data_IF_665958532232
#
_entry.id   IF_665958532232
#
_cell.length_a   1.000
_cell.length_b   1.000
_cell.length_c   1.000
_cell.angle_alpha   90.00
_cell.angle_beta   90.00
_cell.angle_gamma   90.00
#
_symmetry.space_group_name_H-M   'P 1'
#
loop_
_entity.id
_entity.type
_entity.pdbx_description
1 polymer ?
#
# COMPACT_ATOMS: atom_id res chain seq x y z
N UNK A 1 -3.82 -10.88 -7.79
CA UNK A 1 -3.61 -9.64 -6.63
C UNK A 1 -4.67 -8.77 -6.22
N UNK A 2 -4.83 -8.76 -4.52
CA UNK A 2 -5.83 -7.42 -4.46
C UNK A 2 -5.29 -6.56 -3.69
N UNK A 3 -5.71 -5.23 -3.63
CA UNK A 3 -4.96 -4.19 -3.31
C UNK A 3 -6.23 -3.47 -2.53
N UNK A 4 -6.17 -2.64 -0.80
CA UNK A 4 -7.15 -2.59 -0.11
C UNK A 4 -6.31 -1.46 0.52
N UNK A 5 -7.43 0.03 0.05
CA UNK A 5 -7.10 1.14 0.82
C UNK A 5 -7.29 1.40 2.14
N UNK A 6 -6.59 1.23 2.93
CA UNK A 6 -7.39 1.07 4.36
C UNK A 6 -6.74 2.94 5.26
N UNK A 7 -5.97 3.54 5.23
CA UNK A 7 -5.66 5.03 5.48
C UNK A 7 -4.69 5.31 4.75
N UNK A 8 -5.21 6.54 4.56
CA UNK A 8 -4.39 7.23 3.24
C UNK A 8 -3.46 8.53 4.21
N UNK A 9 -2.74 9.26 3.42
CA UNK A 9 -1.51 10.41 3.99
C UNK A 9 -2.45 11.09 4.55
N UNK A 10 -3.81 11.92 3.68
CA UNK A 10 -4.40 12.54 3.97
C UNK A 10 -5.80 12.41 5.20
N UNK A 11 -5.45 11.55 5.58
CA UNK A 11 -6.31 11.18 7.36
C UNK A 11 -5.88 11.23 7.98
N UNK A 12 -4.36 11.90 8.17
CA UNK A 12 -3.52 12.78 9.25
C UNK A 12 -4.40 13.67 9.63
N UNK A 13 -4.59 14.39 8.22
CA UNK A 13 -5.50 16.08 8.58
C UNK A 13 -6.76 15.92 9.65
N UNK A 14 -7.54 14.60 9.98
CA UNK A 14 -8.42 14.24 10.94
C UNK A 14 -8.07 14.33 12.81
N UNK A 15 -9.20 14.50 13.46
CA UNK A 15 -9.20 14.82 15.22
C UNK A 15 -7.71 13.72 15.56
N UNK A 16 -6.78 14.31 16.54
CA UNK A 16 -5.93 13.51 17.07
C UNK A 16 -6.22 12.13 17.56
N UNK A 17 -7.29 12.45 18.44
CA UNK A 17 -8.46 10.76 19.20
C UNK A 17 -8.75 9.81 18.06
N UNK A 18 -9.18 10.42 16.45
CA UNK A 18 -9.79 9.40 15.88
C UNK A 18 -8.97 8.88 15.21
N UNK A 19 -7.13 9.40 14.60
CA UNK A 19 -6.53 8.95 14.02
C UNK A 19 -5.96 7.72 15.55
N UNK A 20 -5.35 8.07 16.50
CA UNK A 20 -4.92 7.23 17.67
C UNK A 20 -6.07 6.07 17.65
N UNK A 21 -7.37 6.15 17.73
CA UNK A 21 -8.47 4.88 17.47
C UNK A 21 -8.74 4.08 16.42
N UNK A 22 -8.19 4.66 15.47
CA UNK A 22 -7.98 4.04 14.41
C UNK A 22 -6.48 3.07 14.51
N UNK A 23 -5.69 3.81 14.46
CA UNK A 23 -3.90 3.01 14.88
C UNK A 23 -4.25 1.96 15.70
N UNK A 24 -5.07 2.19 16.87
CA UNK A 24 -5.30 1.26 17.76
C UNK A 24 -6.29 -0.29 17.08
N UNK A 25 -7.14 0.04 16.31
CA UNK A 25 -8.01 -0.80 15.63
C UNK A 25 -6.87 -1.49 14.78
N UNK A 26 -6.16 -0.77 13.87
CA UNK A 26 -5.26 -1.74 13.14
C UNK A 26 -4.13 -2.34 13.66
N UNK A 27 -3.57 -2.12 14.47
CA UNK A 27 -2.52 -2.90 15.14
C UNK A 27 -3.41 -4.41 15.85
N UNK A 28 -4.78 -4.47 16.53
CA UNK A 28 -5.47 -5.69 16.54
C UNK A 28 -5.98 -6.23 15.19
N UNK A 29 -6.22 -5.58 14.53
CA UNK A 29 -6.88 -6.66 12.90
C UNK A 29 -5.85 -7.18 12.54
N UNK A 30 -4.94 -6.24 12.19
CA UNK A 30 -3.62 -7.08 11.69
C UNK A 30 -2.87 -8.21 11.42
N UNK A 31 -3.18 -8.23 13.16
CA UNK A 31 -2.43 -9.52 13.51
C UNK A 31 -3.51 -10.55 13.50
N UNK A 32 -4.88 -10.23 13.77
CA UNK A 32 -5.86 -11.44 13.47
C UNK A 32 -6.55 -12.14 12.19
N UNK A 33 -5.94 -11.17 11.23
CA UNK A 33 -6.21 -11.42 10.05
C UNK A 33 -4.82 -11.58 9.29
N UNK A 34 -4.31 -11.35 9.71
CA UNK A 34 -2.61 -12.69 9.53
C UNK A 34 -2.53 -13.66 9.54
N UNK A 35 -3.47 -14.17 10.49
CA UNK A 35 -3.39 -15.63 10.57
C UNK A 35 -4.60 -16.08 9.80
N UNK A 36 -5.50 -15.42 9.70
CA UNK A 36 -6.65 -15.93 8.84
C UNK A 36 -6.13 -16.43 7.42
N UNK A 37 -5.68 -15.20 6.59
CA UNK A 37 -4.82 -15.23 5.09
C UNK A 37 -3.90 -15.99 5.27
N UNK A 38 -3.23 -16.71 6.48
CA UNK A 38 -2.02 -17.23 6.45
C UNK A 38 -2.78 -18.75 5.83
N UNK A 39 -3.90 -19.18 6.74
CA UNK A 39 -4.32 -20.39 6.68
C UNK A 39 -4.86 -20.64 5.07
N UNK A 40 -4.83 -19.10 4.51
CA UNK A 40 -5.58 -19.56 3.63
C UNK A 40 -4.34 -19.63 1.75
N UNK A 41 -2.88 -19.87 2.44
CA UNK A 41 -2.00 -19.22 1.55
C UNK A 41 -1.76 -17.37 1.05
N UNK A 42 -2.08 -17.16 1.50
CA UNK A 42 -1.96 -15.97 0.73
C UNK A 42 -0.70 -15.00 1.59
N UNK A 43 -0.24 -14.45 0.93
CA UNK A 43 1.15 -13.36 0.77
C UNK A 43 0.66 -11.76 1.37
N UNK A 44 0.49 -11.57 2.52
CA UNK A 44 0.42 -10.20 2.97
C UNK A 44 1.63 -8.97 3.10
N UNK A 45 0.88 -8.16 2.09
CA UNK A 45 2.11 -6.90 2.28
C UNK A 45 1.76 -5.51 2.39
N UNK A 46 2.71 -4.85 2.56
CA UNK A 46 1.90 -3.37 3.37
C UNK A 46 2.18 -2.48 1.86
N UNK A 47 1.94 -1.19 1.61
CA UNK A 47 2.17 -0.08 0.82
C UNK A 47 1.76 0.77 1.48
N UNK A 48 2.68 1.74 1.47
CA UNK A 48 2.97 3.23 2.05
C UNK A 48 4.16 4.10 3.50
N UNK A 49 3.68 4.76 3.88
CA UNK A 49 4.75 5.70 4.21
C UNK A 49 4.93 4.38 5.69
N UNK A 50 5.96 4.16 6.57
CA UNK A 50 6.12 3.68 7.77
C UNK A 50 6.92 4.87 8.94
N UNK A 51 7.13 5.95 8.47
CA UNK A 51 7.85 6.36 9.88
C UNK A 51 6.88 7.08 10.56
N UNK A 52 5.72 7.57 10.31
CA UNK A 52 4.72 7.95 11.08
C UNK A 52 3.70 7.33 11.80
N UNK A 53 3.90 5.76 11.38
CA UNK A 53 3.39 4.56 12.33
C UNK A 53 3.35 4.26 13.64
N UNK A 54 2.72 4.66 14.44
CA UNK A 54 3.26 3.95 15.55
C UNK A 54 3.67 2.68 15.79
N UNK A 55 4.74 2.73 16.88
CA UNK A 55 5.62 1.20 16.97
C UNK A 55 4.53 0.19 16.64
N UNK A 56 3.50 0.36 17.65
CA UNK A 56 2.42 -1.18 17.55
C UNK A 56 2.39 -1.54 16.38
N UNK A 57 1.71 -0.73 15.08
CA UNK A 57 1.11 -0.87 14.46
C UNK A 57 2.48 -0.95 13.58
N UNK A 58 3.75 -0.77 13.10
CA UNK A 58 4.74 -1.17 12.75
C UNK A 58 5.50 -2.53 13.00
N UNK A 59 4.98 -3.08 14.40
CA UNK A 59 4.97 -4.32 14.79
C UNK A 59 4.17 -5.37 14.23
N UNK A 60 3.03 -5.19 14.15
CA UNK A 60 2.45 -5.77 13.85
C UNK A 60 2.06 -5.79 12.33
N UNK A 61 2.60 -5.09 11.86
CA UNK A 61 2.78 -5.03 10.21
C UNK A 61 4.08 -6.25 9.78
N UNK A 62 5.35 -5.79 10.16
CA UNK A 62 6.06 -6.69 9.97
C UNK A 62 6.36 -8.01 10.94
N UNK A 63 5.67 -8.53 11.46
CA UNK A 63 4.82 -9.36 11.80
C UNK A 63 4.10 -10.40 10.77
N UNK A 64 2.99 -9.67 10.22
CA UNK A 64 2.20 -10.08 9.46
C UNK A 64 3.15 -10.60 8.04
N UNK A 65 3.95 -9.64 7.92
CA UNK A 65 4.66 -9.69 6.69
C UNK A 65 5.62 -10.97 6.45
N UNK A 66 6.28 -11.02 7.70
CA UNK A 66 7.17 -12.41 8.13
C UNK A 66 6.28 -13.75 7.97
N UNK A 67 5.00 -14.00 8.99
CA UNK A 67 4.11 -14.57 8.69
C UNK A 67 3.67 -15.71 7.77
N UNK A 68 4.11 -14.70 6.59
CA UNK A 68 3.22 -14.73 5.22
C UNK A 68 3.95 -15.00 3.84
N UNK A 69 5.61 -14.45 4.46
CA UNK A 69 6.27 -14.42 3.15
C UNK A 69 6.21 -15.49 2.23
N UNK A 70 6.31 -16.71 2.64
CA UNK A 70 6.72 -17.75 1.48
C UNK A 70 4.98 -18.78 1.67
N UNK A 71 4.03 -17.85 1.26
CA UNK A 71 2.81 -18.16 0.35
C UNK A 71 2.82 -17.74 -0.75
N UNK A 72 2.57 -18.30 -1.50
CA UNK A 72 2.30 -18.22 -3.08
C UNK A 72 0.24 -17.81 -4.00
N UNK A 73 -0.53 -18.91 -2.83
CA UNK A 73 -1.34 -18.45 -3.55
C UNK A 73 -2.39 -17.31 -3.74
N UNK A 74 -2.24 -16.20 -3.18
CA UNK A 74 -2.27 -14.55 -3.54
C UNK A 74 -1.43 -13.77 -2.76
N UNK A 75 -0.73 -12.61 -3.78
CA UNK A 75 -0.59 -11.56 -3.21
C UNK A 75 -2.15 -10.81 -2.40
N UNK A 76 -2.20 -9.76 -1.33
CA UNK A 76 -2.55 -9.48 -0.98
C UNK A 76 -1.94 -8.02 -0.09
N UNK A 77 -2.51 -7.03 -0.79
CA UNK A 77 -1.73 -5.95 -0.38
C UNK A 77 -2.70 -4.84 0.14
N UNK A 78 -1.94 -4.27 1.08
CA UNK A 78 -3.09 -3.43 2.10
C UNK A 78 -2.19 -2.15 2.26
N UNK A 79 -2.92 -1.09 1.91
CA UNK A 79 -2.66 0.62 1.51
C UNK A 79 -2.71 0.95 3.06
N UNK A 80 -1.53 1.32 3.85
CA UNK A 80 -1.73 1.78 4.67
C UNK A 80 -0.70 3.18 5.30
N UNK A 81 -1.47 4.31 5.70
CA UNK A 81 -0.50 5.34 4.79
C UNK A 81 -0.15 5.68 3.90
N UNK A 82 -0.69 5.45 3.34
CA UNK A 82 -0.23 5.17 1.63
C UNK A 82 -1.07 6.94 1.22
N UNK A 83 -0.14 7.31 0.07
CA UNK A 83 -0.60 7.91 -0.99
C UNK A 83 0.07 8.06 -2.47
N UNK A 84 -0.88 7.82 -3.56
CA UNK A 84 0.01 8.08 -5.04
C UNK A 84 0.92 8.90 -5.12
N UNK A 85 0.67 9.87 -5.08
CA UNK A 85 1.74 10.94 -5.01
C UNK A 85 2.83 11.00 -4.06
N UNK A 86 2.80 10.60 -3.02
CA UNK A 86 3.76 10.41 -2.12
C UNK A 86 4.41 9.10 -2.67
N UNK A 87 4.57 8.30 -2.80
CA UNK A 87 4.62 6.92 -3.64
C UNK A 87 5.50 7.43 -4.91
N UNK A 88 4.90 8.09 -5.42
CA UNK A 88 5.89 8.48 -7.03
C UNK A 88 7.15 9.90 -6.65
N UNK A 89 6.78 10.08 -5.76
CA UNK A 89 7.91 10.81 -4.99
C UNK A 89 9.15 10.26 -4.48
N UNK A 90 8.79 9.83 -3.48
CA UNK A 90 9.66 8.60 -2.75
C UNK A 90 9.96 7.30 -4.09
N UNK A 91 9.65 7.43 -5.33
CA UNK A 91 10.35 6.72 -6.28
C UNK A 91 11.51 7.56 -6.99
N UNK A 92 10.60 8.63 -7.25
CA UNK A 92 11.78 10.02 -7.34
C UNK A 92 13.04 10.04 -6.58
N UNK A 93 13.02 10.23 -5.18
CA UNK A 93 14.38 10.28 -4.81
C UNK A 93 14.51 8.95 -4.35
N UNK A 94 14.24 7.57 -4.50
CA UNK A 94 15.17 6.74 -4.83
C UNK A 94 16.02 6.59 -6.15
N UNK A 95 15.06 6.74 -7.52
CA UNK A 95 15.93 6.65 -8.43
C UNK A 95 17.14 8.09 -8.22
N UNK A 96 17.55 9.10 -8.32
CA UNK A 96 17.94 10.45 -7.79
C UNK A 96 19.36 9.76 -6.86
N UNK A 97 18.90 9.27 -5.84
CA UNK A 97 19.56 8.39 -4.63
C UNK A 97 20.91 6.82 -5.12
N UNK A 98 19.89 6.63 -6.25
CA UNK A 98 20.54 5.74 -6.78
C UNK A 98 21.39 5.99 -7.98
N UNK A 99 21.57 7.41 -8.64
CA UNK A 99 22.37 7.90 -9.43
C UNK A 99 22.38 7.61 -11.00
N UNK A 100 21.16 7.41 -11.19
CA UNK A 100 20.19 6.99 -12.62
C UNK A 100 20.79 8.29 -13.74
N UNK A 101 21.44 7.90 -14.39
CA UNK A 101 21.18 9.34 -15.83
C UNK A 101 19.48 9.20 -16.16
N UNK A 102 18.97 10.43 -16.79
CA UNK A 102 18.23 10.68 -17.20
C UNK A 102 17.54 9.53 -18.40
N UNK A 103 18.08 9.50 -19.30
CA UNK A 103 18.57 8.43 -20.30
C UNK A 103 17.98 7.13 -19.88
N UNK A 104 18.48 6.28 -18.67
CA UNK A 104 18.07 5.45 -18.11
C UNK A 104 16.99 5.36 -17.36
N UNK A 105 15.95 5.97 -17.12
CA UNK A 105 14.65 6.65 -16.52
C UNK A 105 13.94 6.29 -17.43
N UNK A 106 13.06 5.25 -17.68
CA UNK A 106 11.93 4.60 -18.67
C UNK A 106 10.37 4.22 -17.74
N UNK A 107 9.72 4.09 -18.14
CA UNK A 107 8.21 4.00 -17.50
C UNK A 107 8.63 2.23 -16.70
N UNK A 108 9.10 1.16 -17.15
CA UNK A 108 9.79 0.00 -16.64
C UNK A 108 10.81 0.34 -15.49
N UNK A 109 11.73 1.15 -15.82
CA UNK A 109 12.98 1.40 -14.49
C UNK A 109 11.53 2.45 -13.52
N UNK A 110 11.13 3.14 -13.95
CA UNK A 110 10.09 3.93 -12.71
C UNK A 110 9.49 3.02 -12.28
N UNK A 111 8.79 2.23 -12.92
CA UNK A 111 8.13 0.93 -11.82
C UNK A 111 8.63 -0.22 -11.13
N UNK A 112 9.77 -0.27 -10.89
CA UNK A 112 11.00 -0.94 -10.21
C UNK A 112 11.35 -0.02 -8.59
N UNK A 113 10.98 1.01 -8.49
CA UNK A 113 11.10 2.41 -7.49
C UNK A 113 9.82 2.79 -7.46
N UNK A 114 8.80 2.14 -7.32
CA UNK A 114 7.49 2.12 -6.41
C UNK A 114 7.25 1.15 -5.37
N UNK A 115 6.64 1.64 -4.59
CA UNK A 115 6.35 0.27 -3.21
C UNK A 115 5.94 -1.42 -3.39
N UNK A 116 5.44 -1.72 -4.93
CA UNK A 116 5.30 -2.67 -4.98
C UNK A 116 5.70 -3.13 -6.32
N UNK A 117 7.25 -3.05 -7.17
CA UNK A 117 7.91 -3.04 -8.29
C UNK A 117 7.46 -4.42 -9.37
N UNK A 118 6.94 -5.65 -8.21
CA UNK A 118 6.81 -6.73 -8.55
C UNK A 118 5.19 -6.91 -9.27
N UNK A 119 4.05 -6.44 -8.44
CA UNK A 119 2.97 -6.09 -8.65
C UNK A 119 2.49 -5.92 -10.56
N UNK A 120 1.37 -6.46 -10.99
CA UNK A 120 1.14 -6.40 -11.61
C UNK A 120 0.29 -4.82 -11.93
N UNK A 121 -0.05 -4.69 -13.44
CA UNK A 121 -0.93 -3.35 -13.55
C UNK A 121 -2.22 -3.54 -12.57
N UNK A 122 -3.29 -2.50 -12.70
CA UNK A 122 -4.49 -2.40 -11.63
C UNK A 122 -5.16 -3.22 -12.91
N UNK A 123 -6.41 -3.80 -13.25
CA UNK A 123 -7.44 -4.15 -13.52
C UNK A 123 -8.61 -3.76 -13.78
N UNK A 124 -8.84 -3.53 -12.71
CA UNK A 124 -10.28 -2.79 -12.13
C UNK A 124 -9.85 -2.31 -10.74
N UNK A 125 -10.52 -1.06 -10.65
CA UNK A 125 -10.67 -0.63 -9.06
C UNK A 125 -11.94 -0.21 -8.90
N UNK A 126 -12.23 -0.78 -7.59
CA UNK A 126 -13.84 -1.14 -7.21
C UNK A 126 -13.79 0.10 -6.02
N UNK A 127 -14.73 1.30 -5.93
CA UNK A 127 -14.78 2.17 -4.94
C UNK A 127 -16.30 2.31 -4.46
N UNK A 128 -16.33 1.90 -3.20
CA UNK A 128 -17.96 1.93 -2.75
C UNK A 128 -18.44 3.35 -2.49
N UNK A 129 -19.53 3.37 -2.11
CA UNK A 129 -20.71 4.83 -1.18
C UNK A 129 -20.60 5.85 -2.06
N UNK A 130 -20.47 5.37 -3.90
CA UNK A 130 -20.90 6.46 -4.50
C UNK A 130 -20.24 7.45 -5.16
N UNK A 131 -19.32 7.49 -4.07
CA UNK A 131 -18.19 8.55 -4.46
C UNK A 131 -17.24 8.51 -5.40
N UNK A 132 -17.35 9.49 -7.14
CA UNK A 132 -16.75 9.40 -8.30
C UNK A 132 -15.26 10.23 -7.96
N UNK A 133 -14.80 9.15 -7.58
CA UNK A 133 -13.21 10.22 -7.47
C UNK A 133 -12.08 9.22 -7.32
N UNK A 134 -11.00 9.25 -7.20
CA UNK A 134 -9.89 8.02 -7.06
C UNK A 134 -9.20 8.01 -5.93
N UNK A 135 -9.05 9.36 -5.12
CA UNK A 135 -8.75 9.38 -4.22
C UNK A 135 -7.52 9.50 -3.43
N UNK A 136 -6.53 9.73 -4.64
CA UNK A 136 -4.63 9.53 -4.72
C UNK A 136 -4.69 8.22 -4.27
N UNK A 137 -5.12 7.18 -4.74
CA UNK A 137 -5.13 6.01 -4.66
C UNK A 137 -4.54 5.47 -5.73
N UNK A 138 -3.38 4.80 -5.39
CA UNK A 138 -2.57 3.54 -6.69
C UNK A 138 -2.23 4.46 -8.25
N UNK A 139 -2.16 5.55 -8.29
CA UNK A 139 -2.25 7.05 -9.77
C UNK A 139 -1.02 5.93 -10.60
N UNK A 140 0.10 5.80 -10.00
CA UNK A 140 0.63 5.26 -11.51
C UNK A 140 0.12 3.52 -11.73
N UNK A 141 -0.51 2.80 -10.76
CA UNK A 141 -0.97 1.89 -11.46
C UNK A 141 -2.23 1.05 -11.86
N UNK A 142 -2.91 2.09 -11.41
CA UNK A 142 -4.17 2.38 -12.37
C UNK A 142 -4.60 3.20 -14.00
N UNK A 143 -3.38 3.43 -14.14
CA UNK A 143 -3.31 4.29 -15.42
C UNK A 143 -4.22 3.68 -16.38
N UNK A 144 -4.57 2.04 -16.60
CA UNK A 144 -5.81 1.91 -17.39
C UNK A 144 -6.47 0.64 -17.21
N UNK A 145 -6.73 1.19 -15.66
CA UNK A 145 -7.92 0.12 -14.97
C UNK A 145 -8.98 0.51 -15.49
N UNK A 146 -10.27 -0.84 -15.45
CA UNK A 146 -11.44 -0.25 -15.50
C UNK A 146 -12.24 0.31 -13.90
N UNK A 147 -13.13 1.26 -14.22
CA UNK A 147 -13.49 1.98 -12.87
C UNK A 147 -14.89 1.19 -12.13
N UNK A 148 -15.17 0.51 -11.25
CA UNK A 148 -16.83 0.93 -10.96
C UNK A 148 -16.87 1.14 -9.20
N UNK A 149 -17.84 2.27 -9.31
CA UNK A 149 -18.23 2.72 -8.61
C UNK A 149 -19.67 2.35 -8.00
#
# INVERSE_FOLDING_TARGET
>A
MVTLYVFSTENWGRAETEVSSLMSLFAGVIAKKASEVNKKGYRLRFLGRRDELPLRVLTSVREAEELTRDNEALDFYVALNYGGQAEIVDAVRRIVGDGLAPEEIDAATFARYLYAPDAPPVDLLIRTSGELRVSNFLLWSIAYAEFYF
#
